data_IF_687610659375
#
_entry.id   IF_687610659375
#
_cell.length_a   1.000
_cell.length_b   1.000
_cell.length_c   1.000
_cell.angle_alpha   90.00
_cell.angle_beta   90.00
_cell.angle_gamma   90.00
#
_symmetry.space_group_name_H-M   'P 1'
#
loop_
_entity.id
_entity.type
_entity.pdbx_description
1 polymer ?
#
# COMPACT_ATOMS: atom_id res chain seq x y z
N UNK A 1 6.84 -45.70 88.65
CA UNK A 1 7.79 -44.94 87.81
C UNK A 1 7.34 -45.29 86.65
N UNK A 2 6.45 -44.37 85.75
CA UNK A 2 6.49 -42.96 85.46
C UNK A 2 5.74 -42.92 84.17
N UNK A 3 4.81 -42.60 83.74
CA UNK A 3 4.25 -42.07 82.59
C UNK A 3 3.08 -41.78 82.55
N UNK A 4 2.32 -40.78 83.06
CA UNK A 4 1.70 -39.31 83.09
C UNK A 4 1.99 -38.35 82.30
N UNK A 5 2.99 -37.86 82.12
CA UNK A 5 3.54 -36.77 81.73
C UNK A 5 3.46 -36.58 79.77
N UNK A 6 3.18 -37.74 79.37
CA UNK A 6 3.02 -38.00 77.98
C UNK A 6 1.78 -37.67 77.02
N UNK A 7 0.95 -37.77 77.96
CA UNK A 7 -0.67 -37.57 76.88
C UNK A 7 -0.69 -36.00 76.98
N UNK A 8 -0.25 -35.23 77.37
CA UNK A 8 -1.02 -33.66 77.05
C UNK A 8 0.37 -33.21 76.27
N UNK A 9 1.66 -33.47 76.28
CA UNK A 9 2.50 -32.71 75.28
C UNK A 9 2.62 -33.52 74.05
N UNK A 10 1.79 -34.92 74.16
CA UNK A 10 1.75 -35.82 72.75
C UNK A 10 0.21 -34.82 71.89
N UNK A 11 -0.65 -34.46 73.04
CA UNK A 11 -1.72 -33.87 72.42
C UNK A 11 -1.80 -32.40 71.57
N UNK A 12 -0.65 -31.40 71.87
CA UNK A 12 0.29 -30.13 71.67
C UNK A 12 0.86 -31.07 70.38
N UNK A 13 1.29 -31.52 70.66
CA UNK A 13 2.98 -31.72 69.30
C UNK A 13 2.05 -31.87 67.96
N UNK A 14 0.91 -32.88 68.21
CA UNK A 14 -0.14 -33.87 67.03
C UNK A 14 -0.63 -32.44 66.50
N UNK A 15 -1.14 -31.75 67.68
CA UNK A 15 -2.07 -30.34 66.96
C UNK A 15 -1.23 -28.85 66.14
N UNK A 16 0.01 -28.95 66.78
CA UNK A 16 1.21 -28.05 66.29
C UNK A 16 1.31 -28.50 64.40
N UNK A 17 1.66 -29.94 65.04
CA UNK A 17 2.03 -30.60 63.12
C UNK A 17 0.73 -30.74 62.15
N UNK A 18 -0.30 -30.47 62.48
CA UNK A 18 -1.62 -30.30 62.32
C UNK A 18 -1.93 -29.08 61.69
N UNK A 19 -1.45 -28.00 61.95
CA UNK A 19 -1.63 -26.90 61.52
C UNK A 19 -0.36 -26.42 60.90
N UNK A 20 1.14 -27.12 60.60
CA UNK A 20 1.90 -26.65 60.17
C UNK A 20 2.08 -27.82 58.88
N UNK A 21 0.99 -29.03 58.71
CA UNK A 21 0.75 -29.51 57.33
C UNK A 21 -0.24 -28.44 56.52
N UNK A 22 -1.36 -28.31 57.37
CA UNK A 22 -2.15 -27.49 56.35
C UNK A 22 -1.81 -25.72 55.96
N UNK A 23 -1.10 -24.90 56.71
CA UNK A 23 -0.21 -24.10 56.45
C UNK A 23 1.43 -24.22 55.14
N UNK A 24 1.64 -25.52 55.18
CA UNK A 24 2.33 -26.18 53.85
C UNK A 24 1.53 -26.35 53.07
N UNK A 25 0.51 -27.20 52.90
CA UNK A 25 -0.19 -27.62 51.61
C UNK A 25 -0.75 -26.40 51.15
N UNK A 26 -1.20 -25.27 51.53
CA UNK A 26 -1.55 -23.85 51.22
C UNK A 26 -0.14 -23.63 50.48
N UNK A 27 0.80 -23.36 50.92
CA UNK A 27 2.33 -22.90 49.97
C UNK A 27 2.19 -23.30 48.83
N UNK A 28 1.92 -24.89 49.30
CA UNK A 28 2.06 -25.91 47.99
C UNK A 28 1.32 -25.48 46.46
N UNK A 29 0.03 -24.47 47.07
CA UNK A 29 -1.16 -24.23 45.87
C UNK A 29 -0.85 -23.18 45.50
N UNK A 30 0.14 -22.29 45.48
CA UNK A 30 0.50 -20.80 45.66
C UNK A 30 1.74 -20.11 43.79
N UNK A 31 1.98 -21.97 43.81
CA UNK A 31 3.29 -21.88 42.57
C UNK A 31 2.75 -21.79 41.69
N UNK A 32 2.76 -20.72 40.81
CA UNK A 32 3.04 -20.10 39.51
C UNK A 32 1.83 -20.10 38.31
N UNK A 33 1.07 -19.45 38.10
CA UNK A 33 0.64 -19.08 36.93
C UNK A 33 1.58 -18.11 36.04
N UNK A 34 1.71 -18.37 35.10
CA UNK A 34 2.69 -18.14 34.04
C UNK A 34 1.58 -17.15 33.69
N UNK A 35 2.42 -15.75 33.92
CA UNK A 35 2.37 -14.38 33.35
C UNK A 35 2.19 -14.44 32.32
N UNK A 36 1.57 -14.03 31.28
CA UNK A 36 1.24 -13.94 29.71
C UNK A 36 2.39 -12.73 30.08
N UNK A 37 3.67 -12.91 29.61
CA UNK A 37 4.55 -11.71 28.81
C UNK A 37 3.26 -11.06 27.66
N UNK A 38 3.23 -9.76 27.94
CA UNK A 38 2.42 -9.14 27.11
C UNK A 38 3.62 -8.61 26.13
N UNK A 39 4.15 -9.39 25.16
CA UNK A 39 5.03 -8.71 24.10
C UNK A 39 4.07 -7.07 23.79
N UNK A 40 4.43 -5.98 24.04
CA UNK A 40 3.52 -4.61 23.26
C UNK A 40 4.18 -5.21 22.04
N UNK A 41 3.48 -5.31 21.17
CA UNK A 41 3.09 -4.88 19.82
C UNK A 41 3.54 -3.60 19.78
N UNK A 42 5.04 -2.84 19.53
CA UNK A 42 5.05 -1.68 19.60
C UNK A 42 5.06 -1.34 17.78
N UNK A 43 4.77 -2.04 17.10
CA UNK A 43 4.93 -1.66 15.73
C UNK A 43 3.79 -1.37 15.49
N UNK A 44 3.00 -0.54 16.17
CA UNK A 44 1.06 -0.04 15.36
C UNK A 44 1.64 1.06 13.59
N UNK A 45 2.00 -0.03 13.12
CA UNK A 45 2.25 0.29 11.55
C UNK A 45 0.24 0.71 10.79
N UNK A 46 -0.56 1.26 11.51
CA UNK A 46 -1.59 1.39 11.37
C UNK A 46 -1.33 2.56 10.18
N UNK A 47 -0.71 2.85 9.49
CA UNK A 47 -0.42 3.71 8.27
C UNK A 47 -1.99 3.35 6.86
N UNK A 48 -2.94 3.93 7.06
CA UNK A 48 -3.88 4.32 6.12
C UNK A 48 -4.14 4.84 5.50
N UNK A 49 -3.98 4.60 4.56
CA UNK A 49 -4.37 5.54 2.76
C UNK A 49 -5.64 6.00 3.13
N UNK A 50 -5.57 7.23 3.77
CA UNK A 50 -7.05 7.69 3.62
C UNK A 50 -7.04 8.66 2.48
N UNK A 51 -6.50 8.79 1.72
CA UNK A 51 -6.51 9.41 0.44
C UNK A 51 -6.27 8.88 -1.09
N UNK A 52 -7.50 8.58 -1.67
CA UNK A 52 -7.04 7.37 -2.49
C UNK A 52 -8.16 8.70 -4.08
N UNK A 53 -7.82 8.13 -5.21
CA UNK A 53 -8.86 8.52 -6.32
C UNK A 53 -9.59 8.74 -6.73
N UNK A 54 -10.91 8.26 -5.46
CA UNK A 54 -12.22 8.58 -4.90
C UNK A 54 -11.91 9.60 -4.18
N UNK A 55 -11.36 9.28 -3.27
CA UNK A 55 -11.70 10.89 -1.99
C UNK A 55 -10.98 11.41 -1.78
N UNK A 56 -9.81 12.07 -2.83
CA UNK A 56 -9.36 13.40 -3.68
C UNK A 56 -10.36 13.60 -4.77
N UNK A 57 -11.35 14.71 -4.49
CA UNK A 57 -11.83 15.25 -5.92
C UNK A 57 -11.55 16.61 -5.71
N UNK A 58 -11.61 17.32 -7.13
CA UNK A 58 -11.31 18.33 -7.55
C UNK A 58 -12.75 19.41 -8.00
N UNK A 59 -12.97 20.71 -8.15
CA UNK A 59 -14.03 21.67 -8.73
C UNK A 59 -13.35 22.02 -10.05
N UNK A 60 -13.82 21.84 -10.91
CA UNK A 60 -13.61 22.84 -11.87
C UNK A 60 -13.93 24.57 -11.85
N UNK A 61 -13.10 25.32 -12.35
CA UNK A 61 -13.37 27.03 -12.32
C UNK A 61 -14.85 27.15 -13.03
N UNK A 62 -15.08 26.77 -14.24
CA UNK A 62 -16.42 27.03 -15.26
C UNK A 62 -17.52 26.40 -14.12
N UNK A 63 -17.34 25.29 -13.42
CA UNK A 63 -18.53 24.74 -12.99
C UNK A 63 -19.01 25.96 -11.66
N UNK A 64 -18.18 25.98 -11.04
CA UNK A 64 -18.22 27.16 -9.70
C UNK A 64 -19.01 28.55 -10.35
N UNK A 65 -18.44 29.29 -11.33
CA UNK A 65 -18.97 29.91 -11.82
C UNK A 65 -20.40 29.98 -11.93
N UNK A 66 -21.04 28.69 -12.25
CA UNK A 66 -21.89 28.26 -13.29
C UNK A 66 -22.91 28.17 -11.64
N UNK A 67 -22.34 28.03 -10.96
CA UNK A 67 -23.32 27.58 -9.71
C UNK A 67 -23.70 26.50 -9.89
N UNK A 68 -22.66 24.90 -10.29
CA UNK A 68 -22.48 23.88 -10.19
C UNK A 68 -21.77 23.14 -9.57
N UNK A 69 -22.80 22.55 -8.76
CA UNK A 69 -21.49 21.95 -7.33
C UNK A 69 -21.40 20.49 -7.74
N UNK A 70 -20.36 20.86 -9.02
CA UNK A 70 -20.13 18.85 -9.27
C UNK A 70 -18.66 18.59 -9.09
N UNK A 71 -18.24 17.61 -8.66
CA UNK A 71 -16.94 17.27 -8.26
C UNK A 71 -16.18 15.85 -9.29
N UNK A 72 -15.74 16.05 -9.86
CA UNK A 72 -14.99 15.44 -10.68
C UNK A 72 -13.71 14.78 -9.64
N UNK A 73 -13.68 12.99 -9.63
CA UNK A 73 -12.07 12.26 -8.90
C UNK A 73 -11.06 12.07 -9.89
N UNK A 74 -9.92 12.28 -9.16
CA UNK A 74 -8.96 12.16 -10.22
C UNK A 74 -8.61 11.29 -11.09
N UNK A 75 -8.27 11.27 -12.29
CA UNK A 75 -7.78 10.41 -13.21
C UNK A 75 -6.25 9.71 -12.65
N UNK A 76 -6.67 8.59 -12.16
CA UNK A 76 -4.95 7.63 -12.10
C UNK A 76 -5.34 6.81 -12.53
N UNK A 77 -6.14 6.57 -13.50
CA UNK A 77 -5.32 5.28 -14.69
C UNK A 77 -4.45 5.52 -15.73
N UNK A 78 -3.25 4.59 -15.66
CA UNK A 78 -2.56 4.55 -16.49
C UNK A 78 -2.46 4.41 -17.91
N UNK A 79 -3.34 5.00 -19.15
CA UNK A 79 -3.99 4.55 -20.25
C UNK A 79 -2.50 4.57 -21.37
N UNK A 80 -2.49 3.29 -22.17
CA UNK A 80 -1.62 3.59 -23.33
C UNK A 80 -0.38 3.70 -22.83
N UNK A 81 -0.11 2.66 -21.39
CA UNK A 81 1.32 1.83 -20.86
C UNK A 81 2.55 1.25 -22.00
N UNK A 82 1.68 0.68 -22.87
CA UNK A 82 2.17 -0.14 -23.66
C UNK A 82 2.52 0.96 -25.01
N UNK A 83 2.67 1.99 -24.98
CA UNK A 83 3.09 3.52 -26.17
C UNK A 83 3.72 4.86 -25.69
N UNK A 84 5.43 4.12 -25.36
CA UNK A 84 6.10 4.67 -24.89
C UNK A 84 6.39 5.59 -25.43
N UNK A 85 6.75 4.95 -26.58
CA UNK A 85 7.89 5.73 -27.48
C UNK A 85 6.89 6.77 -28.78
N UNK A 86 7.49 7.90 -29.26
CA UNK A 86 7.02 8.87 -30.00
C UNK A 86 6.16 8.24 -30.97
N UNK A 87 7.00 6.93 -31.93
CA UNK A 87 6.66 6.63 -33.05
C UNK A 87 5.51 5.13 -32.71
N UNK A 88 5.42 4.92 -31.35
CA UNK A 88 4.35 3.84 -31.45
C UNK A 88 2.86 4.67 -30.97
N UNK A 89 2.82 5.72 -30.18
CA UNK A 89 2.07 7.13 -30.25
C UNK A 89 1.34 7.87 -31.62
N UNK A 90 1.96 7.46 -32.56
CA UNK A 90 1.81 7.86 -34.32
C UNK A 90 1.70 6.59 -35.19
N UNK A 91 1.04 5.19 -34.31
CA UNK A 91 0.59 4.17 -34.82
C UNK A 91 1.71 3.68 -35.90
N UNK A 92 3.26 4.21 -35.74
CA UNK A 92 4.56 3.53 -36.77
C UNK A 92 4.36 4.27 -37.81
N UNK A 93 3.36 5.62 -37.78
CA UNK A 93 3.29 6.12 -39.42
C UNK A 93 4.61 7.17 -39.77
N UNK A 94 5.50 6.91 -38.34
CA UNK A 94 6.44 8.13 -39.02
C UNK A 94 7.58 7.25 -37.76
N UNK A 95 8.87 7.60 -38.62
CA UNK A 95 9.88 7.26 -37.79
C UNK A 95 10.82 8.14 -37.38
N UNK A 96 11.81 7.81 -35.97
CA UNK A 96 12.36 8.47 -35.13
C UNK A 96 13.56 8.62 -36.00
N UNK A 97 14.39 9.80 -36.31
CA UNK A 97 16.10 10.25 -36.74
C UNK A 97 16.91 10.14 -35.43
N UNK A 98 16.73 10.36 -34.38
CA UNK A 98 17.37 10.15 -33.25
C UNK A 98 18.14 11.26 -32.87
N UNK A 99 17.80 12.51 -33.64
CA UNK A 99 17.89 13.81 -32.88
C UNK A 99 17.29 13.89 -31.99
N UNK A 100 17.25 14.45 -30.98
CA UNK A 100 17.53 15.45 -29.94
C UNK A 100 16.41 16.67 -30.30
N UNK A 101 14.98 16.47 -30.36
CA UNK A 101 14.45 17.85 -30.69
C UNK A 101 13.87 17.32 -31.88
N UNK A 102 13.07 16.27 -32.10
CA UNK A 102 12.08 15.51 -32.88
C UNK A 102 11.70 16.17 -34.21
N UNK A 103 13.19 15.44 -35.01
CA UNK A 103 12.65 15.86 -37.23
C UNK A 103 11.93 14.41 -36.93
N UNK A 104 11.06 14.65 -37.34
CA UNK A 104 10.31 13.42 -37.62
C UNK A 104 10.06 13.27 -39.47
N UNK A 105 9.70 11.82 -39.74
CA UNK A 105 9.50 11.85 -41.30
C UNK A 105 8.48 10.64 -41.37
N UNK A 106 8.28 10.64 -42.18
CA UNK A 106 6.81 10.01 -42.45
C UNK A 106 7.44 8.32 -43.36
N UNK A 107 6.95 7.46 -42.77
CA UNK A 107 7.58 6.20 -43.46
C UNK A 107 6.87 6.28 -44.93
N UNK A 108 5.61 6.09 -44.63
CA UNK A 108 4.36 6.38 -46.17
C UNK A 108 4.82 7.53 -46.72
N UNK A 109 4.70 7.16 -48.18
CA UNK A 109 4.91 8.26 -48.87
C UNK A 109 3.16 8.59 -48.67
N UNK A 110 2.81 10.57 -49.03
CA UNK A 110 1.40 10.44 -48.92
C UNK A 110 1.17 10.43 -50.38
N UNK A 111 0.28 10.11 -50.82
CA UNK A 111 -0.62 9.73 -52.04
C UNK A 111 -0.87 11.50 -52.49
N UNK A 112 -1.02 11.87 -53.57
CA UNK A 112 -1.22 13.35 -53.65
C UNK A 112 -2.82 13.27 -53.89
N UNK A 113 -3.57 13.88 -53.56
CA UNK A 113 -4.99 13.97 -53.47
C UNK A 113 -5.40 13.95 -54.94
N UNK A 114 -4.67 14.66 -55.72
CA UNK A 114 -5.00 14.61 -56.95
C UNK A 114 -4.51 13.85 -58.26
N UNK A 115 -4.43 13.13 -58.81
CA UNK A 115 -4.42 12.38 -59.64
C UNK A 115 -3.69 13.14 -60.54
N UNK A 116 -2.08 13.08 -60.91
CA UNK A 116 -1.72 13.63 -62.13
C UNK A 116 -1.14 14.93 -62.43
N UNK A 117 -0.62 15.63 -60.77
CA UNK A 117 -0.32 16.80 -60.76
C UNK A 117 1.29 16.83 -60.27
N UNK A 118 1.65 15.90 -59.54
CA UNK A 118 2.56 15.94 -58.69
C UNK A 118 4.32 15.79 -59.47
N UNK A 119 4.44 15.23 -60.65
CA UNK A 119 5.66 14.88 -61.48
C UNK A 119 5.99 16.36 -62.28
N UNK A 120 5.06 17.74 -62.54
CA UNK A 120 5.54 18.37 -63.26
C UNK A 120 6.10 19.42 -62.26
N UNK A 121 5.77 19.49 -60.52
CA UNK A 121 5.86 21.05 -60.13
C UNK A 121 6.83 20.36 -59.44
N UNK A 122 7.78 19.25 -59.33
CA UNK A 122 8.52 19.03 -58.66
C UNK A 122 10.16 19.46 -59.55
N UNK A 123 9.85 19.43 -60.66
CA UNK A 123 10.98 20.10 -61.81
C UNK A 123 11.07 21.34 -62.27
N UNK A 124 10.10 22.33 -61.72
CA UNK A 124 10.07 23.46 -61.10
C UNK A 124 10.37 24.45 -60.00
N UNK A 125 10.60 23.49 -58.94
CA UNK A 125 11.72 23.68 -57.85
C UNK A 125 12.92 23.61 -57.94
N UNK A 126 13.67 22.93 -58.84
CA UNK A 126 15.26 22.75 -59.04
C UNK A 126 15.77 23.56 -60.32
N UNK A 127 14.87 24.23 -60.67
CA UNK A 127 15.33 25.40 -61.86
C UNK A 127 15.11 26.88 -60.85
N UNK A 128 15.33 27.08 -60.10
CA UNK A 128 14.98 28.62 -59.33
C UNK A 128 16.28 28.15 -58.23
#
# INVERSE_FOLDING_TARGET
MGNSSLTIFDFFTTYFIGICLVFFSVSLTAQDLPEPRSRSTIIDDSTKQIYGPTTSQYFLESDLFRNKWISYPIDTVIRNFHHFSFSQRRQNLHQDLGNIGTAIRPVYQEVPDVIGATSDQRLRSVLN
#
